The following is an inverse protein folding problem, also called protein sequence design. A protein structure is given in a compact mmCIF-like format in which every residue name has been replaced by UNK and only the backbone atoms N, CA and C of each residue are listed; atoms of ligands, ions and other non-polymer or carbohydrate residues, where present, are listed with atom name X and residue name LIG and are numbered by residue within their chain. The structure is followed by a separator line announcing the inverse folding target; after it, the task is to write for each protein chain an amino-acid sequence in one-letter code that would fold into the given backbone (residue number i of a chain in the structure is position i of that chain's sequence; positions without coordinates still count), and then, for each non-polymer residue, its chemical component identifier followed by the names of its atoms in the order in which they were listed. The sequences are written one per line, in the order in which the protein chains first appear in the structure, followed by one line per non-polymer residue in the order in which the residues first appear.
data_IF_453051475559
#
_entry.id   IF_453051475559
#
_cell.length_a   1.000
_cell.length_b   1.000
_cell.length_c   1.000
_cell.angle_alpha   90.00
_cell.angle_beta   90.00
_cell.angle_gamma   90.00
#
_symmetry.space_group_name_H-M   'P 1'
#
loop_
_entity.id
_entity.type
_entity.pdbx_description
1 polymer ?
#
# COMPACT_ATOMS: atom_id res chain seq x y z
N UNK A 1 39.51 -17.45 32.78
CA UNK A 1 38.04 -17.76 33.19
C UNK A 1 37.33 -17.29 34.19
N UNK A 2 36.24 -17.22 34.19
CA UNK A 2 35.20 -16.23 34.15
C UNK A 2 34.44 -15.46 33.46
N UNK A 3 32.79 -15.48 33.70
CA UNK A 3 31.67 -16.12 34.37
C UNK A 3 30.61 -15.97 33.39
N UNK A 4 29.83 -16.84 33.23
CA UNK A 4 28.48 -17.03 32.90
C UNK A 4 27.81 -17.07 34.03
N UNK A 5 26.18 -16.86 33.62
CA UNK A 5 25.26 -17.25 34.90
C UNK A 5 24.67 -16.09 35.57
N UNK A 6 24.11 -15.37 35.28
CA UNK A 6 22.90 -14.48 35.47
C UNK A 6 21.90 -14.09 34.73
N UNK A 7 20.82 -15.01 34.71
CA UNK A 7 19.60 -14.89 33.67
C UNK A 7 18.36 -16.25 33.55
N UNK A 8 19.10 -17.52 33.86
CA UNK A 8 18.78 -18.77 32.85
C UNK A 8 17.50 -19.32 34.07
N UNK A 9 17.17 -18.88 34.97
CA UNK A 9 16.10 -19.67 36.32
C UNK A 9 14.64 -19.17 35.78
N UNK A 10 14.47 -18.19 35.18
CA UNK A 10 13.13 -17.53 34.95
C UNK A 10 12.38 -17.84 33.98
N UNK A 11 13.45 -17.91 32.82
CA UNK A 11 12.97 -18.52 31.57
C UNK A 11 12.03 -19.97 31.81
N UNK A 12 13.00 -20.96 32.35
CA UNK A 12 12.31 -22.60 32.16
C UNK A 12 10.85 -22.78 32.84
N UNK A 13 10.56 -21.99 34.09
CA UNK A 13 9.12 -22.10 34.49
C UNK A 13 7.87 -21.43 33.86
N UNK A 14 8.64 -20.40 33.44
CA UNK A 14 7.36 -19.34 32.16
C UNK A 14 7.15 -20.62 31.21
N UNK A 15 8.03 -21.13 30.14
CA UNK A 15 7.76 -22.28 29.20
C UNK A 15 7.18 -23.41 29.85
N UNK A 16 7.48 -23.91 31.02
CA UNK A 16 6.83 -25.31 31.37
C UNK A 16 5.38 -24.56 31.28
N UNK A 17 5.17 -23.07 32.23
CA UNK A 17 3.42 -23.11 32.35
C UNK A 17 2.97 -23.08 30.90
N UNK A 18 3.70 -22.34 29.31
CA UNK A 18 3.03 -22.56 28.63
C UNK A 18 2.75 -23.80 28.03
N UNK A 19 3.52 -24.58 27.89
CA UNK A 19 4.21 -26.10 27.79
C UNK A 19 2.37 -26.79 27.99
N UNK A 20 2.18 -26.61 29.34
CA UNK A 20 1.20 -27.10 30.30
C UNK A 20 -0.26 -26.69 29.41
N UNK A 21 -0.31 -25.27 29.59
CA UNK A 21 -1.50 -24.58 29.12
C UNK A 21 -1.97 -25.22 28.21
N UNK A 22 -0.50 -25.21 26.67
CA UNK A 22 -1.32 -25.56 25.38
C UNK A 22 -1.64 -26.99 25.13
N UNK A 23 -0.86 -28.07 26.18
CA UNK A 23 -1.54 -29.23 26.29
C UNK A 23 -2.93 -29.26 27.01
N UNK A 24 -3.15 -28.59 27.68
CA UNK A 24 -4.10 -28.30 28.32
C UNK A 24 -6.03 -28.06 27.60
N UNK A 25 -4.94 -27.01 26.73
CA UNK A 25 -6.15 -26.45 25.80
C UNK A 25 -5.98 -28.00 24.82
N UNK A 26 -5.26 -28.53 24.15
CA UNK A 26 -5.41 -29.26 23.15
C UNK A 26 -6.19 -30.64 23.79
N UNK A 27 -5.91 -31.01 25.00
CA UNK A 27 -6.86 -32.14 25.45
C UNK A 27 -8.45 -31.22 26.22
N UNK A 28 -8.50 -29.96 25.84
CA UNK A 28 -10.02 -29.90 26.20
C UNK A 28 -10.83 -30.12 25.19
N UNK A 29 -12.08 -30.89 25.71
CA UNK A 29 -12.98 -31.31 24.47
C UNK A 29 -14.00 -30.06 24.82
N UNK A 30 -13.86 -28.82 25.18
CA UNK A 30 -14.70 -27.52 24.96
C UNK A 30 -14.94 -27.08 23.63
N UNK A 31 -16.20 -27.27 22.45
CA UNK A 31 -16.26 -26.57 21.55
C UNK A 31 -16.42 -25.54 21.54
N UNK A 32 -15.02 -25.03 21.52
CA UNK A 32 -15.48 -23.42 21.40
C UNK A 32 -16.37 -22.80 19.84
N UNK A 33 -17.58 -22.54 19.96
CA UNK A 33 -18.22 -22.26 19.09
C UNK A 33 -17.53 -21.52 17.77
N UNK A 34 -16.90 -22.45 16.52
CA UNK A 34 -16.44 -21.90 15.71
C UNK A 34 -16.97 -19.96 15.46
N UNK A 35 -15.91 -19.26 15.02
CA UNK A 35 -16.34 -17.88 14.92
C UNK A 35 -17.08 -17.98 13.02
N UNK A 36 -18.14 -16.87 13.09
CA UNK A 36 -18.63 -16.86 12.26
C UNK A 36 -18.05 -17.04 10.72
N UNK A 37 -16.83 -16.48 11.23
CA UNK A 37 -15.94 -16.19 9.59
C UNK A 37 -15.54 -17.28 8.73
N UNK A 38 -15.33 -18.59 9.94
CA UNK A 38 -14.84 -19.98 9.51
C UNK A 38 -15.95 -20.70 8.48
N UNK A 39 -17.16 -20.49 9.33
CA UNK A 39 -18.06 -21.12 8.53
C UNK A 39 -18.64 -21.11 7.33
N UNK A 40 -18.52 -19.68 6.94
CA UNK A 40 -18.46 -19.18 5.47
C UNK A 40 -17.64 -19.72 4.63
N UNK A 41 -16.09 -19.76 4.75
CA UNK A 41 -15.36 -20.42 4.10
C UNK A 41 -15.98 -21.72 4.04
N UNK A 42 -15.54 -22.76 4.94
CA UNK A 42 -15.50 -24.65 4.99
C UNK A 42 -16.77 -24.13 4.56
N UNK A 43 -18.11 -23.93 4.86
CA UNK A 43 -19.18 -24.55 3.74
C UNK A 43 -19.35 -24.11 2.35
N UNK A 44 -18.81 -23.49 1.80
CA UNK A 44 -18.54 -23.03 0.91
C UNK A 44 -18.19 -23.94 -0.18
N UNK A 45 -17.37 -24.95 0.87
CA UNK A 45 -16.51 -25.80 -0.29
C UNK A 45 -17.22 -27.50 -0.66
N UNK A 46 -18.15 -27.62 0.25
CA UNK A 46 -19.68 -28.50 -0.01
C UNK A 46 -20.37 -28.57 -0.67
N UNK A 47 -19.93 -27.87 -1.77
CA UNK A 47 -21.37 -27.83 -3.00
C UNK A 47 -21.23 -29.54 -3.87
N UNK A 48 -21.83 -30.10 -4.19
CA UNK A 48 -21.62 -31.79 -4.66
C UNK A 48 -21.25 -31.66 -5.89
N UNK A 49 -20.24 -31.54 -6.64
CA UNK A 49 -20.52 -31.47 -7.85
C UNK A 49 -19.53 -32.88 -8.18
N UNK A 50 -20.06 -33.98 -8.99
CA UNK A 50 -20.41 -35.70 -9.25
C UNK A 50 -18.61 -35.19 -10.04
N UNK A 51 -18.10 -36.26 -10.26
CA UNK A 51 -17.00 -36.90 -11.74
C UNK A 51 -15.78 -36.87 -11.82
N UNK A 52 -15.21 -37.44 -11.05
CA UNK A 52 -14.14 -38.79 -11.25
C UNK A 52 -12.86 -38.05 -11.90
N UNK A 53 -11.48 -38.71 -11.47
CA UNK A 53 -10.02 -38.53 -12.39
C UNK A 53 -9.34 -38.26 -11.79
N UNK A 54 -8.39 -38.86 -11.27
CA UNK A 54 -7.21 -38.81 -11.02
C UNK A 54 -5.95 -37.72 -9.95
N UNK A 55 -5.72 -37.99 -9.62
CA UNK A 55 -4.61 -37.59 -8.02
C UNK A 55 -3.26 -37.16 -8.72
N UNK A 56 -2.67 -36.31 -7.31
CA UNK A 56 -1.28 -35.89 -7.21
C UNK A 56 -0.91 -35.75 -6.13
N UNK A 57 -0.59 -36.21 -5.20
CA UNK A 57 0.16 -35.69 -3.69
C UNK A 57 0.94 -34.71 -3.65
N UNK A 58 0.72 -34.09 -2.24
CA UNK A 58 1.46 -33.18 -1.84
C UNK A 58 1.26 -32.83 -0.28
N UNK A 59 2.14 -33.22 0.42
CA UNK A 59 1.96 -33.58 1.58
C UNK A 59 2.58 -32.13 2.57
N UNK A 60 2.02 -30.93 2.56
CA UNK A 60 2.25 -29.96 3.65
C UNK A 60 2.78 -29.94 5.08
N UNK A 61 3.64 -30.87 5.51
CA UNK A 61 4.30 -30.54 6.75
C UNK A 61 4.91 -29.23 7.01
N UNK A 62 3.86 -28.23 7.84
CA UNK A 62 4.46 -26.98 8.38
C UNK A 62 5.79 -27.07 9.22
N UNK A 63 7.01 -26.96 8.89
CA UNK A 63 8.17 -26.69 9.55
C UNK A 63 8.47 -25.71 9.62
N UNK A 64 8.61 -24.79 11.66
CA UNK A 64 8.75 -23.36 11.99
C UNK A 64 10.15 -23.21 11.23
N UNK A 65 10.46 -22.75 10.81
CA UNK A 65 11.71 -22.15 9.48
C UNK A 65 11.57 -20.94 9.96
N UNK A 66 12.65 -20.23 11.22
CA UNK A 66 12.82 -18.81 10.81
C UNK A 66 14.15 -18.83 9.70
N UNK A 67 13.30 -18.57 8.51
CA UNK A 67 14.30 -17.93 7.54
C UNK A 67 14.38 -16.68 7.06
N UNK A 68 15.87 -16.13 7.45
CA UNK A 68 16.61 -15.32 6.78
C UNK A 68 16.83 -14.83 5.49
N UNK A 69 14.95 -15.30 4.88
CA UNK A 69 15.14 -14.95 3.55
C UNK A 69 14.97 -13.75 2.87
N UNK A 70 15.87 -13.73 1.83
CA UNK A 70 15.70 -11.88 1.07
C UNK A 70 13.94 -11.75 0.75
N UNK A 71 13.83 -10.44 0.74
CA UNK A 71 12.17 -10.12 0.63
C UNK A 71 11.98 -10.68 -0.78
N UNK A 72 10.45 -11.29 -0.75
CA UNK A 72 10.27 -12.29 -1.93
C UNK A 72 9.71 -11.26 -2.60
N UNK A 73 10.41 -11.39 -4.43
CA UNK A 73 10.07 -9.95 -4.98
C UNK A 73 8.45 -10.08 -5.20
N UNK A 74 7.84 -8.98 -5.21
CA UNK A 74 6.54 -8.19 -5.59
C UNK A 74 6.57 -8.88 -7.05
N UNK A 75 5.96 -10.07 -7.15
CA UNK A 75 5.13 -10.39 -8.39
C UNK A 75 3.98 -10.13 -9.17
N UNK A 76 4.14 -8.94 -9.59
CA UNK A 76 2.57 -8.39 -10.00
C UNK A 76 2.35 -9.80 -10.95
N UNK A 77 0.76 -9.60 -11.32
CA UNK A 77 -0.21 -10.55 -11.50
C UNK A 77 0.26 -10.04 -13.12
N UNK A 78 0.11 -11.01 -14.11
CA UNK A 78 0.31 -10.95 -15.24
C UNK A 78 -0.76 -10.25 -16.18
N UNK A 79 -0.46 -8.59 -16.68
CA UNK A 79 -1.93 -7.93 -17.27
C UNK A 79 -2.51 -8.60 -18.02
N UNK A 80 -3.36 -8.56 -17.97
CA UNK A 80 -4.54 -9.00 -19.23
C UNK A 80 -3.82 -8.50 -19.99
N UNK A 81 -4.57 -9.80 -21.39
CA UNK A 81 -3.99 -9.85 -22.96
C UNK A 81 -4.64 -8.41 -23.51
N UNK A 82 -3.79 -7.87 -24.12
CA UNK A 82 -4.08 -6.22 -24.51
C UNK A 82 -3.70 -5.20 -23.76
N UNK A 83 -3.38 -5.22 -22.37
CA UNK A 83 -3.21 -4.33 -21.74
C UNK A 83 -1.90 -3.40 -21.85
N UNK A 84 -1.91 -2.28 -22.14
CA UNK A 84 -0.41 -1.52 -21.76
C UNK A 84 0.61 -1.98 -20.87
N UNK A 85 1.72 -1.87 -21.15
CA UNK A 85 2.31 -2.63 -20.19
C UNK A 85 3.53 -1.25 -19.85
N UNK A 86 3.67 -0.13 -20.62
CA UNK A 86 4.59 0.48 -20.86
C UNK A 86 4.57 1.81 -19.55
N UNK A 87 5.82 1.91 -19.23
CA UNK A 87 6.37 2.81 -18.01
C UNK A 87 5.60 4.33 -18.53
N UNK A 88 4.84 5.07 -17.21
CA UNK A 88 4.56 6.17 -17.19
C UNK A 88 2.85 5.77 -17.91
N UNK A 89 2.82 4.92 -18.73
CA UNK A 89 1.04 5.12 -18.76
C UNK A 89 0.26 3.87 -18.13
N UNK A 90 -0.87 4.07 -17.86
CA UNK A 90 -1.99 3.29 -17.67
C UNK A 90 -2.41 2.00 -18.51
N UNK A 91 -3.01 1.08 -18.01
CA UNK A 91 -3.44 -0.36 -18.94
C UNK A 91 -4.43 -0.31 -20.15
N UNK A 92 -5.05 1.31 -20.31
CA UNK A 92 -5.86 1.70 -21.33
C UNK A 92 -4.61 2.57 -22.47
N UNK A 93 -3.27 2.19 -22.04
CA UNK A 93 -2.61 3.31 -22.80
C UNK A 93 -2.51 4.61 -22.78
N UNK A 94 -2.87 5.14 -21.91
CA UNK A 94 -3.19 6.60 -22.05
C UNK A 94 -1.89 7.19 -20.95
N UNK A 95 -1.28 8.17 -21.24
CA UNK A 95 -0.05 9.23 -20.98
C UNK A 95 -0.41 9.50 -19.30
N UNK A 96 0.34 9.33 -17.99
CA UNK A 96 0.17 9.49 -17.10
C UNK A 96 1.31 10.48 -16.24
N UNK A 97 2.70 11.21 -17.31
CA UNK A 97 3.65 11.97 -17.08
C UNK A 97 3.01 13.18 -16.95
N UNK A 98 3.29 13.77 -15.92
CA UNK A 98 2.84 15.31 -15.76
C UNK A 98 3.51 16.07 -16.86
N UNK A 99 4.53 16.00 -17.39
CA UNK A 99 4.92 16.56 -19.12
C UNK A 99 3.97 16.48 -19.56
N UNK A 100 3.28 15.40 -19.68
CA UNK A 100 2.32 15.25 -21.17
C UNK A 100 0.61 16.25 -20.26
N UNK A 101 0.37 15.95 -19.44
CA UNK A 101 -1.26 16.32 -18.68
C UNK A 101 -1.07 17.47 -17.93
N UNK A 102 0.57 18.19 -18.38
CA UNK A 102 0.23 19.28 -17.64
C UNK A 102 -0.66 20.66 -18.05
N UNK A 103 -0.75 20.21 -19.35
CA UNK A 103 -2.29 21.40 -20.31
C UNK A 103 -3.59 20.76 -20.39
N UNK A 104 -3.82 19.53 -20.08
CA UNK A 104 -5.02 19.16 -20.17
C UNK A 104 -5.68 19.64 -19.08
N UNK A 105 -7.30 19.99 -19.51
CA UNK A 105 -8.08 20.06 -18.38
C UNK A 105 -8.51 18.73 -17.61
N UNK A 106 -8.56 18.56 -16.29
CA UNK A 106 -8.68 17.20 -16.01
C UNK A 106 -9.63 17.46 -14.45
N UNK A 107 -10.53 16.93 -14.78
CA UNK A 107 -11.93 17.10 -13.96
C UNK A 107 -11.27 16.25 -12.46
N UNK A 108 -11.30 16.62 -11.66
CA UNK A 108 -10.76 15.97 -9.94
C UNK A 108 -12.24 16.00 -9.17
N UNK A 109 -13.39 14.96 -8.80
CA UNK A 109 -14.22 14.69 -8.63
C UNK A 109 -13.73 15.50 -6.73
N UNK A 110 -15.12 15.55 -6.43
CA UNK A 110 -14.99 16.17 -5.01
C UNK A 110 -14.52 15.14 -3.94
N UNK A 111 -13.62 15.97 -3.30
CA UNK A 111 -13.07 15.15 -2.02
C UNK A 111 -11.57 14.83 -2.65
N UNK A 112 -11.31 15.09 -3.95
CA UNK A 112 -9.75 14.02 -4.11
C UNK A 112 -8.96 15.43 -4.51
N UNK A 113 -7.71 15.15 -4.62
CA UNK A 113 -6.28 15.65 -4.92
C UNK A 113 -5.69 14.94 -5.86
N UNK A 114 -5.12 16.14 -7.00
CA UNK A 114 -3.79 15.63 -7.72
C UNK A 114 -2.71 15.32 -6.93
N UNK A 115 -2.40 13.95 -7.22
CA UNK A 115 -1.25 13.53 -6.53
C UNK A 115 -0.34 13.37 -7.88
N UNK A 116 0.89 13.22 -7.30
CA UNK A 116 2.25 12.90 -7.93
C UNK A 116 3.11 11.92 -7.68
N UNK A 117 2.94 10.42 -8.00
CA UNK A 117 3.84 9.01 -8.00
C UNK A 117 4.96 9.36 -8.50
N UNK A 118 5.56 8.59 -8.03
CA UNK A 118 7.40 8.65 -8.47
C UNK A 118 7.60 7.08 -8.63
N UNK A 119 7.93 6.59 -9.96
CA UNK A 119 8.16 5.15 -10.13
C UNK A 119 9.89 5.09 -9.82
N UNK A 120 10.59 4.11 -9.21
CA UNK A 120 11.78 3.82 -9.29
C UNK A 120 12.09 3.48 -10.64
N UNK A 121 11.04 2.94 -11.75
CA UNK A 121 12.01 2.59 -13.12
C UNK A 121 11.95 4.14 -13.88
N UNK A 122 11.24 4.71 -13.38
CA UNK A 122 11.37 6.33 -14.10
C UNK A 122 11.69 7.69 -13.44
N UNK A 123 13.06 7.85 -12.84
CA UNK A 123 13.27 8.53 -11.41
C UNK A 123 12.94 10.29 -11.98
N UNK A 124 13.35 10.62 -13.07
CA UNK A 124 13.32 11.84 -13.40
C UNK A 124 11.66 12.56 -13.98
N UNK A 125 10.57 11.23 -14.17
CA UNK A 125 8.92 11.43 -14.30
C UNK A 125 8.08 11.59 -12.79
N UNK A 126 7.18 12.23 -13.09
CA UNK A 126 6.23 12.19 -11.90
C UNK A 126 4.49 11.60 -12.94
N UNK A 127 4.58 10.46 -12.32
CA UNK A 127 2.85 9.91 -13.01
C UNK A 127 1.50 11.01 -12.02
N UNK A 128 0.82 11.31 -12.72
CA UNK A 128 -0.43 12.22 -12.42
C UNK A 128 -1.43 10.81 -11.83
N UNK A 129 -1.63 11.32 -10.60
CA UNK A 129 -3.17 10.20 -9.80
C UNK A 129 -3.72 11.07 -9.27
N UNK A 130 -5.14 10.78 -9.44
CA UNK A 130 -6.40 11.69 -8.28
C UNK A 130 -6.52 10.40 -6.90
N UNK A 131 -6.49 11.25 -5.57
CA UNK A 131 -6.74 10.16 -4.90
C UNK A 131 -7.14 10.80 -3.46
N UNK A 132 -8.21 10.39 -2.86
CA UNK A 132 -9.41 10.68 -1.98
C UNK A 132 -8.57 10.88 -0.98
N UNK A 133 -8.81 12.83 -0.53
CA UNK A 133 -7.75 13.59 0.72
C UNK A 133 -7.90 12.67 1.99
N UNK A 134 -8.51 11.79 2.15
CA UNK A 134 -8.96 11.07 3.13
C UNK A 134 -7.84 9.86 3.68
N UNK A 135 -7.31 9.65 2.76
CA UNK A 135 -6.12 9.08 2.67
C UNK A 135 -4.67 9.26 2.70
N UNK A 136 -4.79 10.59 2.45
CA UNK A 136 -3.63 11.56 2.58
C UNK A 136 -3.73 12.36 3.43
N UNK A 137 -2.02 12.48 3.86
CA UNK A 137 -1.86 13.15 5.40
C UNK A 137 -2.29 14.78 5.19
N UNK A 138 -2.69 15.32 6.42
CA UNK A 138 -2.66 16.60 6.51
C UNK A 138 -1.33 17.63 6.42
N UNK A 139 -0.87 18.64 6.18
CA UNK A 139 0.36 19.57 6.20
C UNK A 139 1.12 19.17 7.87
N UNK A 140 0.34 18.91 8.47
CA UNK A 140 1.20 18.11 9.56
C UNK A 140 1.15 16.86 9.71
N UNK A 141 1.45 16.07 8.40
CA UNK A 141 1.60 13.95 8.52
C UNK A 141 0.46 13.81 9.47
N UNK A 142 -0.41 14.03 9.63
CA UNK A 142 -1.68 13.39 10.64
C UNK A 142 -3.03 13.21 9.79
N UNK A 143 -3.68 12.22 10.41
CA UNK A 143 -5.18 11.94 10.24
C UNK A 143 -5.32 11.32 8.89
N UNK A 144 -4.64 10.96 8.04
CA UNK A 144 -4.66 9.93 6.88
C UNK A 144 -4.98 8.59 7.31
N UNK A 145 -5.99 8.46 6.44
CA UNK A 145 -6.85 6.93 6.95
C UNK A 145 -5.94 5.63 6.55
N UNK A 146 -6.19 4.02 6.62
CA UNK A 146 -5.97 3.36 6.38
C UNK A 146 -6.35 3.02 5.51
N UNK A 147 -5.47 2.09 4.09
CA UNK A 147 -6.44 1.75 2.85
C UNK A 147 -5.70 2.91 2.19
N UNK A 148 -6.51 3.21 0.99
CA UNK A 148 -6.69 3.82 -0.52
C UNK A 148 -7.89 3.50 -1.08
N UNK A 149 -8.07 5.30 -1.79
CA UNK A 149 -9.08 5.28 -2.81
C UNK A 149 -8.56 6.21 -4.09
N UNK A 150 -8.17 5.80 -5.54
CA UNK A 150 -7.54 6.40 -6.30
C UNK A 150 -8.45 5.87 -7.49
N UNK A 151 -8.35 7.24 -8.35
CA UNK A 151 -8.78 7.16 -9.42
C UNK A 151 -7.80 7.40 -10.72
N UNK A 152 -7.42 6.69 -11.81
CA UNK A 152 -6.53 6.99 -12.91
C UNK A 152 -7.06 8.14 -13.55
N UNK A 153 -6.23 9.33 -13.74
CA UNK A 153 -6.10 10.61 -14.60
C UNK A 153 -5.96 10.53 -16.04
N UNK A 154 -5.35 9.59 -16.58
CA UNK A 154 -5.62 8.77 -17.61
C UNK A 154 -6.60 8.26 -18.80
N UNK A 155 -7.20 7.06 -17.89
CA UNK A 155 -8.43 6.39 -18.89
C UNK A 155 -9.42 6.80 -18.04
N UNK A 156 -9.55 8.04 -17.15
CA UNK A 156 -10.52 7.95 -15.93
C UNK A 156 -11.39 6.65 -15.01
N UNK A 157 -10.79 5.65 -14.94
CA UNK A 157 -11.06 4.56 -14.41
C UNK A 157 -11.11 5.22 -12.70
N UNK A 158 -11.31 4.79 -12.14
CA UNK A 158 -12.41 5.36 -10.81
C UNK A 158 -12.49 4.34 -9.54
N UNK A 159 -12.12 4.26 -8.34
CA UNK A 159 -12.54 3.56 -7.23
C UNK A 159 -11.35 2.39 -6.87
N UNK A 160 -10.13 2.61 -7.19
CA UNK A 160 -9.26 1.78 -6.65
C UNK A 160 -9.11 1.52 -5.31
N UNK A 161 -9.43 0.46 -4.33
CA UNK A 161 -9.74 0.50 -3.02
C UNK A 161 -8.03 0.19 -2.59
N UNK A 162 -7.94 -0.53 -3.33
CA UNK A 162 -6.02 -0.44 -2.49
C UNK A 162 -4.85 -0.35 -3.55
N UNK A 163 -3.99 0.48 -2.83
CA UNK A 163 -2.36 0.77 -3.89
C UNK A 163 -1.81 0.13 -4.85
N UNK A 164 -2.25 -1.14 -4.44
CA UNK A 164 -1.42 -2.49 -5.16
C UNK A 164 -2.27 -2.41 -6.61
N UNK A 165 -3.82 -2.68 -6.33
CA UNK A 165 -4.50 -2.59 -7.70
C UNK A 165 -4.28 -1.50 -8.74
N UNK A 166 -4.64 -0.64 -7.84
CA UNK A 166 -3.85 0.75 -8.58
C UNK A 166 -2.31 1.24 -9.18
N UNK A 167 -1.28 0.79 -8.60
CA UNK A 167 0.07 0.90 -9.12
C UNK A 167 0.08 -0.49 -10.31
N UNK A 168 -0.82 -1.28 -10.13
CA UNK A 168 -0.56 -2.50 -11.58
C UNK A 168 -1.17 -1.79 -12.42
N UNK A 169 -2.28 -1.17 -11.90
CA UNK A 169 -3.15 -0.45 -13.35
C UNK A 169 -2.51 0.60 -14.04
N UNK A 170 -1.29 1.66 -13.52
CA UNK A 170 -0.39 2.89 -13.69
C UNK A 170 0.33 2.27 -14.14
N UNK A 171 0.89 0.96 -14.17
CA UNK A 171 2.37 0.29 -14.92
C UNK A 171 3.35 0.75 -13.64
N UNK A 172 3.10 1.06 -12.86
CA UNK A 172 4.26 1.43 -11.53
C UNK A 172 4.67 0.33 -11.32
N UNK A 173 6.18 0.35 -11.85
CA UNK A 173 7.06 -1.00 -11.80
C UNK A 173 7.82 -1.00 -10.30
N UNK A 174 7.31 -1.05 -9.36
CA UNK A 174 8.20 -2.26 -8.44
C UNK A 174 8.58 -3.27 -7.67
N UNK A 175 9.86 -2.85 -7.36
CA UNK A 175 10.99 -4.11 -6.39
C UNK A 175 10.30 -4.54 -5.47
N UNK A 176 9.75 -4.18 -4.40
CA UNK A 176 9.26 -4.08 -3.96
C UNK A 176 7.43 -4.32 -3.31
N UNK A 177 6.47 -4.66 -2.62
CA UNK A 177 5.37 -4.79 -2.01
C UNK A 177 4.86 -2.63 -1.67
N UNK A 178 4.41 -2.62 -2.86
CA UNK A 178 3.67 -1.38 -3.19
C UNK A 178 3.36 -0.60 -2.06
N UNK A 179 3.87 0.32 -1.35
CA UNK A 179 3.68 0.98 -0.29
C UNK A 179 3.07 2.73 -0.87
N UNK A 180 2.11 2.86 -0.20
CA UNK A 180 1.39 4.29 -0.75
C UNK A 180 2.53 5.17 -0.66
N UNK A 181 3.11 5.32 0.45
CA UNK A 181 3.53 6.67 1.43
C UNK A 181 4.81 6.08 0.63
N UNK A 182 5.56 5.50 0.15
CA UNK A 182 6.89 5.37 -0.94
C UNK A 182 6.87 5.95 -2.07
N UNK A 183 5.88 5.56 -2.50
CA UNK A 183 5.39 6.02 -4.00
C UNK A 183 4.48 7.41 -4.26
N UNK A 184 3.94 7.98 -3.79
CA UNK A 184 3.25 9.30 -3.66
C UNK A 184 3.84 10.07 -2.76
N UNK A 185 4.25 10.75 -3.38
CA UNK A 185 4.84 11.87 -3.25
C UNK A 185 4.70 13.39 -2.91
N UNK A 186 3.88 13.88 -3.87
CA UNK A 186 4.07 15.41 -4.19
C UNK A 186 2.29 15.66 -4.32
N UNK A 187 1.68 16.68 -4.03
CA UNK A 187 0.45 17.39 -4.45
C UNK A 187 0.85 18.00 -5.41
N UNK A 188 -0.42 17.98 -6.67
CA UNK A 188 0.07 18.77 -7.64
C UNK A 188 -1.00 19.72 -7.87
N UNK A 189 -0.39 21.02 -7.96
CA UNK A 189 -1.21 22.00 -8.28
C UNK A 189 -1.65 22.69 -9.75
N UNK A 190 -2.30 23.73 -9.55
CA UNK A 190 -2.48 24.36 -11.70
C UNK A 190 -2.05 25.87 -10.80
N UNK A 191 -1.11 25.90 -11.86
CA UNK A 191 -0.62 27.44 -11.50
C UNK A 191 -1.52 28.37 -12.31
N UNK A 192 -1.19 29.58 -12.04
CA UNK A 192 -1.66 30.73 -12.33
C UNK A 192 -2.43 30.95 -13.92
N UNK A 193 -1.99 30.40 -15.29
CA UNK A 193 -1.96 30.01 -16.09
C UNK A 193 -3.04 28.57 -16.81
N UNK A 194 -3.32 28.20 -15.72
CA UNK A 194 -4.04 26.57 -15.22
C UNK A 194 -3.15 25.45 -15.93
N UNK A 195 -1.37 25.63 -15.84
CA UNK A 195 -0.80 24.48 -16.18
C UNK A 195 -0.43 23.11 -14.55
N UNK A 196 -0.96 22.39 -15.23
CA UNK A 196 -0.36 21.35 -13.75
C UNK A 196 0.97 21.44 -13.47
N UNK A 197 1.37 21.89 -12.12
CA UNK A 197 2.72 21.68 -11.60
C UNK A 197 3.42 20.92 -10.72
N UNK A 198 4.37 20.37 -10.08
CA UNK A 198 4.53 20.35 -9.31
C UNK A 198 4.38 20.69 -7.82
N UNK A 199 3.55 20.16 -6.78
CA UNK A 199 3.97 21.40 -5.67
C UNK A 199 4.68 20.44 -4.73
N UNK A 200 3.51 20.93 -2.90
CA UNK A 200 4.50 20.37 -1.89
C UNK A 200 4.80 19.25 -1.97
N UNK A 201 5.30 18.63 -1.07
CA UNK A 201 5.59 17.12 -0.80
C UNK A 201 4.41 16.82 0.40
N UNK A 202 4.29 15.37 0.04
CA UNK A 202 3.25 14.49 0.89
C UNK A 202 4.39 14.49 2.09
N UNK A 203 3.69 14.96 3.26
CA UNK A 203 4.31 14.85 4.72
C UNK A 203 3.82 13.25 4.77
N UNK A 204 4.32 12.13 4.83
CA UNK A 204 3.86 10.46 5.45
C UNK A 204 4.60 10.60 7.07
N UNK A 205 5.75 11.12 7.01
CA UNK A 205 6.34 11.29 8.64
C UNK A 205 5.94 12.36 9.53
N UNK A 206 5.25 12.45 10.02
CA UNK A 206 4.82 13.53 11.39
C UNK A 206 6.34 14.41 11.27
N UNK A 207 5.62 15.65 12.09
CA UNK A 207 6.44 16.94 11.94
C UNK A 207 8.11 16.66 12.49
N UNK A 208 8.12 15.66 13.10
CA UNK A 208 10.15 15.03 13.68
C UNK A 208 10.94 15.18 12.62
N UNK A 209 10.53 15.18 11.13
CA UNK A 209 11.50 14.69 10.19
C UNK A 209 11.69 16.01 8.60
N UNK A 210 10.68 16.76 9.29
CA UNK A 210 9.90 18.05 8.58
C UNK A 210 11.29 18.81 8.52
N UNK A 211 12.15 19.21 9.77
CA UNK A 211 13.26 20.53 9.92
C UNK A 211 14.67 20.40 10.03
N UNK A 212 14.73 19.29 8.19
CA UNK A 212 16.31 19.78 8.35
C UNK A 212 16.22 19.46 6.73
N UNK A 213 16.13 20.95 5.55
CA UNK A 213 16.65 21.06 4.55
C UNK A 213 15.66 22.42 4.18
N UNK A 214 16.25 22.93 3.54
CA UNK A 214 15.43 24.26 3.20
C UNK A 214 14.78 25.44 3.59
N UNK A 215 15.57 25.92 4.98
CA UNK A 215 14.75 27.29 5.13
C UNK A 215 15.47 28.46 3.93
N UNK A 216 14.96 28.33 2.57
CA UNK A 216 14.91 29.57 1.63
C UNK A 216 13.73 30.27 1.42
N UNK A 217 13.05 31.11 1.94
CA UNK A 217 12.36 31.99 1.31
C UNK A 217 10.78 31.47 0.50
N UNK A 218 10.50 30.78 1.24
CA UNK A 218 8.59 30.61 1.00
C UNK A 218 7.67 30.42 2.14
N UNK A 219 7.99 30.69 3.30
CA UNK A 219 7.64 30.27 4.42
C UNK A 219 6.69 31.05 4.76
N UNK A 220 6.24 32.22 4.42
CA UNK A 220 5.63 33.47 4.94
C UNK A 220 4.59 33.64 3.91
N UNK A 221 4.23 33.00 2.99
CA UNK A 221 3.19 33.43 1.49
C UNK A 221 1.79 32.56 1.43
N UNK A 222 2.17 31.38 2.66
CA UNK A 222 0.86 30.55 2.10
C UNK A 222 -0.38 30.63 3.50
N UNK A 223 0.12 31.83 4.53
CA UNK A 223 -1.35 32.17 5.40
C UNK A 223 -2.26 33.35 4.75
N UNK A 224 -1.73 34.24 3.60
CA UNK A 224 -2.27 35.26 2.59
C UNK A 224 -3.32 34.91 1.55
N UNK A 225 -3.24 33.64 1.20
CA UNK A 225 -4.41 33.01 0.42
C UNK A 225 -5.79 32.20 0.58
N UNK A 226 -5.89 32.16 1.76
CA UNK A 226 -7.25 31.06 1.89
C UNK A 226 -8.08 32.07 3.60
N UNK A 227 -7.62 33.78 2.96
CA UNK A 227 -8.98 34.45 3.75
C UNK A 227 -9.64 35.18 2.65
N UNK A 228 -9.83 34.56 1.72
CA UNK A 228 -10.70 35.51 0.16
C UNK A 228 -11.18 34.49 0.07
N UNK A 229 -12.19 33.41 -0.37
CA UNK A 229 -12.95 33.31 -0.86
C UNK A 229 -14.49 32.86 -0.08
#
# INVERSE_FOLDING_TARGET
MGNSYTGHLQSTRFEEVLHNSIEASLRSNTVVPRPVFTQLYLEAEQRPYSHDGRGDEDEDEEDGSDSNSPPIPYQMRPPPDGSCTTDGFCQAGKDLRLSSMATESLEVPPGFLLVGAKSPSMPDHILVCAVDQRFLPDECGRNALLGFSGNCMGCGEKGFRYFTEFADHINLKLTTQPKKQKHLKYHLLRNAQGILVKGAPICWKGIAHCYHGDTSTLGRRALAVYAHI
#
